data_IF_379675143575
#
_entry.id   IF_379675143575
#
_cell.length_a   1.000
_cell.length_b   1.000
_cell.length_c   1.000
_cell.angle_alpha   90.00
_cell.angle_beta   90.00
_cell.angle_gamma   90.00
#
_symmetry.space_group_name_H-M   'P 1'
#
loop_
_entity.id
_entity.type
_entity.pdbx_description
1 polymer ?
#
# COMPACT_ATOMS: atom_id res chain seq x y z
N UNK A 1 -16.77 -4.62 -7.41
CA UNK A 1 -16.12 -3.17 -7.09
C UNK A 1 -16.19 -3.35 -5.69
N UNK A 2 -14.80 -3.22 -4.94
CA UNK A 2 -14.81 -3.58 -3.37
C UNK A 2 -15.11 -2.22 -2.59
N UNK A 3 -16.24 -2.60 -1.56
CA UNK A 3 -16.98 -2.35 -0.82
C UNK A 3 -16.22 -0.59 -0.56
N UNK A 4 -16.75 0.26 0.47
CA UNK A 4 -16.19 1.10 1.06
C UNK A 4 -15.25 0.58 2.12
N UNK A 5 -16.07 -0.36 2.80
CA UNK A 5 -15.99 -1.14 4.20
C UNK A 5 -14.36 -1.88 4.10
N UNK A 6 -14.54 -2.86 3.01
CA UNK A 6 -13.43 -3.69 2.35
C UNK A 6 -12.38 -2.41 1.79
N UNK A 7 -12.37 -1.03 1.60
CA UNK A 7 -10.86 -0.15 1.18
C UNK A 7 -10.69 0.27 2.75
N UNK A 8 -11.48 0.51 3.46
CA UNK A 8 -10.99 1.25 4.86
C UNK A 8 -10.40 -0.22 5.56
N UNK A 9 -10.67 -1.41 6.02
CA UNK A 9 -9.99 -2.51 6.46
C UNK A 9 -8.88 -2.59 5.46
N UNK A 10 -8.44 -2.76 4.18
CA UNK A 10 -7.07 -2.83 3.83
C UNK A 10 -6.73 -1.67 4.22
N UNK A 11 -7.09 -0.83 4.23
CA UNK A 11 -5.99 0.38 5.20
C UNK A 11 -5.54 0.38 6.18
N UNK A 12 -6.36 0.09 7.11
CA UNK A 12 -6.33 -0.04 8.48
C UNK A 12 -5.40 -1.43 8.66
N UNK A 13 -5.29 -2.13 8.25
CA UNK A 13 -4.25 -3.48 8.34
C UNK A 13 -3.14 -2.58 7.56
N UNK A 14 -2.89 -1.63 6.62
CA UNK A 14 -1.16 -1.69 6.37
C UNK A 14 -1.40 -0.57 7.22
N UNK A 15 -2.08 0.39 7.37
CA UNK A 15 -1.77 1.28 9.08
C UNK A 15 -0.98 0.53 9.99
N UNK A 16 -1.86 -0.29 10.28
CA UNK A 16 -1.29 -1.31 11.55
C UNK A 16 0.30 -2.02 10.98
N UNK A 17 0.24 -2.60 10.01
CA UNK A 17 1.43 -2.81 9.43
C UNK A 17 2.81 -2.24 9.48
N UNK A 18 2.54 -1.21 9.10
CA UNK A 18 3.27 0.56 9.37
C UNK A 18 4.06 1.02 10.34
N UNK A 19 2.99 0.64 11.30
CA UNK A 19 2.86 1.09 12.93
C UNK A 19 3.61 0.16 13.38
N UNK A 20 4.03 -1.13 12.93
CA UNK A 20 4.76 -2.45 13.39
C UNK A 20 6.33 -2.40 12.93
N UNK A 21 6.48 -1.66 11.99
CA UNK A 21 7.50 -1.25 11.28
C UNK A 21 9.18 -0.59 12.07
N UNK A 22 8.10 0.15 13.31
CA UNK A 22 8.77 1.10 14.17
C UNK A 22 9.23 2.65 13.21
N UNK A 23 10.47 3.24 13.99
CA UNK A 23 10.80 4.43 13.46
C UNK A 23 11.98 4.09 13.04
N UNK A 24 12.76 3.13 12.61
CA UNK A 24 14.31 2.96 11.67
C UNK A 24 14.25 3.06 10.70
N UNK A 25 13.08 3.08 9.99
CA UNK A 25 12.66 3.78 8.75
C UNK A 25 11.71 4.75 7.99
N UNK A 26 11.52 5.43 7.27
CA UNK A 26 10.25 6.44 6.90
C UNK A 26 9.76 5.57 6.47
N UNK A 27 8.13 5.80 6.39
CA UNK A 27 7.32 5.27 5.79
C UNK A 27 5.73 5.48 5.41
N UNK A 28 5.28 5.75 4.66
CA UNK A 28 3.94 5.74 4.17
C UNK A 28 2.58 4.81 3.79
N UNK A 29 1.55 4.89 4.52
CA UNK A 29 0.24 3.83 3.47
C UNK A 29 0.11 4.95 2.36
N UNK A 30 -0.47 4.23 1.22
CA UNK A 30 -1.15 4.80 0.47
C UNK A 30 -2.26 3.78 -0.75
N UNK A 31 -3.11 3.52 -0.43
CA UNK A 31 -4.62 3.44 -0.76
C UNK A 31 -4.13 3.41 -2.56
N UNK A 32 -4.40 2.26 -3.54
CA UNK A 32 -4.44 2.49 -4.53
C UNK A 32 -5.99 3.04 -5.53
N UNK A 33 -6.01 3.87 -6.09
CA UNK A 33 -6.77 4.53 -6.56
C UNK A 33 -7.35 3.84 -8.09
N UNK A 34 -8.07 4.08 -8.47
CA UNK A 34 -8.54 3.69 -10.28
C UNK A 34 -7.48 4.67 -11.57
N UNK A 35 -6.96 5.45 -10.96
CA UNK A 35 -6.03 6.05 -12.05
C UNK A 35 -4.46 5.76 -11.82
N UNK A 36 -4.42 4.97 -10.61
CA UNK A 36 -3.01 4.19 -10.18
C UNK A 36 -3.23 3.31 -10.68
N UNK A 37 -3.63 2.13 -11.27
CA UNK A 37 -3.66 0.72 -11.19
C UNK A 37 -4.73 0.15 -12.64
N UNK A 38 -5.61 1.49 -13.17
CA UNK A 38 -6.44 0.80 -14.23
C UNK A 38 -6.01 1.85 -15.76
N UNK A 39 -5.89 2.97 -15.54
CA UNK A 39 -6.13 3.90 -15.97
C UNK A 39 -4.92 4.35 -17.06
N UNK A 40 -4.37 5.48 -16.06
CA UNK A 40 -2.91 6.32 -16.41
C UNK A 40 -1.35 5.85 -15.88
N UNK A 41 -1.83 4.59 -14.79
CA UNK A 41 -0.28 4.38 -13.86
C UNK A 41 0.36 5.30 -13.72
N UNK A 42 0.01 6.50 -12.82
CA UNK A 42 0.48 7.68 -12.60
C UNK A 42 0.21 7.56 -10.66
N UNK A 43 1.13 7.38 -10.20
CA UNK A 43 1.22 7.40 -8.94
C UNK A 43 1.57 8.25 -7.94
N UNK A 44 0.98 9.18 -7.27
CA UNK A 44 1.23 10.78 -6.92
C UNK A 44 1.60 10.03 -5.12
N UNK A 45 3.06 10.48 -4.63
CA UNK A 45 2.86 10.28 -3.45
C UNK A 45 2.77 11.34 -2.30
N UNK A 46 3.29 11.39 -0.81
CA UNK A 46 2.97 12.41 -0.02
C UNK A 46 4.18 13.33 -0.14
N UNK A 47 3.85 14.10 -0.28
CA UNK A 47 4.78 15.59 -0.59
C UNK A 47 5.91 15.88 -0.03
N UNK A 48 5.70 15.46 1.80
CA UNK A 48 6.29 16.08 2.68
C UNK A 48 7.43 14.45 3.08
N UNK A 49 6.92 13.54 2.34
CA UNK A 49 7.88 12.34 2.27
C UNK A 49 8.79 12.46 1.61
N UNK A 50 7.96 13.14 0.09
CA UNK A 50 8.91 13.25 -1.06
C UNK A 50 10.00 14.27 -0.61
N UNK A 51 9.91 15.32 -0.28
CA UNK A 51 10.52 16.37 -0.21
C UNK A 51 11.50 15.67 0.96
N UNK A 52 11.22 14.97 1.95
CA UNK A 52 12.78 15.26 3.16
C UNK A 52 12.82 13.66 2.58
N UNK A 53 13.00 13.08 2.06
CA UNK A 53 13.35 10.95 2.26
C UNK A 53 13.36 11.08 0.36
N UNK A 54 12.94 11.71 -0.33
CA UNK A 54 13.31 11.14 -1.93
C UNK A 54 14.74 12.14 -2.65
N UNK A 55 14.76 11.72 -3.74
CA UNK A 55 15.66 12.68 -4.61
C UNK A 55 14.99 13.95 -4.99
N UNK A 56 15.70 15.39 -4.96
CA UNK A 56 15.07 16.44 -5.45
C UNK A 56 15.04 16.71 -6.96
N UNK A 57 15.92 15.83 -7.89
CA UNK A 57 15.83 15.75 -8.95
C UNK A 57 15.33 14.05 -9.77
N UNK A 58 14.37 14.33 -11.10
CA UNK A 58 13.89 12.67 -11.55
C UNK A 58 15.05 11.88 -11.23
N UNK A 59 14.23 10.74 -11.27
CA UNK A 59 15.50 9.91 -10.79
C UNK A 59 14.97 8.38 -10.87
N UNK A 60 15.58 7.23 -11.17
CA UNK A 60 15.23 6.13 -11.15
C UNK A 60 15.05 5.43 -9.31
N UNK A 61 14.08 5.61 -8.90
CA UNK A 61 13.90 4.27 -7.61
C UNK A 61 13.26 2.77 -8.27
N UNK A 62 14.37 2.43 -6.90
CA UNK A 62 13.99 1.17 -6.96
C UNK A 62 13.18 0.94 -5.99
N UNK A 63 11.69 -0.28 -7.01
CA UNK A 63 11.33 -0.91 -5.95
C UNK A 63 11.54 -2.41 -5.30
N UNK A 64 11.45 -2.64 -4.26
CA UNK A 64 11.80 -3.82 -3.52
C UNK A 64 10.56 -4.87 -3.10
N UNK A 65 9.83 -5.43 -3.55
CA UNK A 65 9.03 -6.23 -3.16
C UNK A 65 9.28 -7.57 -2.04
N UNK A 66 8.45 -8.13 -0.63
CA UNK A 66 8.45 -8.81 0.08
C UNK A 66 9.66 -10.11 -0.43
N UNK A 67 9.84 -10.69 -1.71
CA UNK A 67 10.84 -11.71 -1.81
C UNK A 67 12.12 -11.46 -2.20
N UNK A 68 12.48 -9.72 -2.12
CA UNK A 68 13.74 -9.00 -2.19
C UNK A 68 13.62 -8.56 -3.97
N UNK A 69 12.45 -8.99 -4.98
CA UNK A 69 12.61 -8.63 -6.52
C UNK A 69 12.50 -7.18 -6.32
N UNK A 70 13.75 -6.91 -7.36
CA UNK A 70 13.54 -5.45 -7.79
C UNK A 70 12.94 -4.39 -9.26
N UNK A 71 12.43 -3.55 -8.89
CA UNK A 71 11.65 -2.90 -10.48
C UNK A 71 12.39 -1.36 -10.27
N UNK A 72 12.71 -1.14 -11.32
CA UNK A 72 13.26 -0.25 -11.50
C UNK A 72 12.02 1.31 -11.59
N UNK A 73 11.92 2.24 -11.48
CA UNK A 73 10.80 3.09 -11.50
C UNK A 73 11.11 4.64 -11.93
N UNK A 74 10.69 5.31 -12.92
CA UNK A 74 10.87 7.07 -13.12
C UNK A 74 10.34 7.67 -11.83
N UNK A 75 10.92 8.11 -10.52
CA UNK A 75 10.62 9.26 -10.29
C UNK A 75 10.29 10.14 -10.40
N UNK A 76 9.68 11.09 -10.78
CA UNK A 76 9.38 12.74 -11.31
C UNK A 76 9.29 13.53 -9.96
N UNK A 77 10.12 14.33 -9.72
CA UNK A 77 10.71 15.11 -8.46
C UNK A 77 9.44 15.85 -8.24
N UNK A 78 9.18 16.63 -9.38
CA UNK A 78 8.37 18.10 -9.42
C UNK A 78 6.57 17.74 -9.11
N UNK A 79 6.40 16.33 -9.20
CA UNK A 79 5.15 15.68 -9.09
C UNK A 79 4.92 14.69 -8.20
N UNK A 80 6.29 14.45 -7.15
CA UNK A 80 6.30 13.53 -6.24
C UNK A 80 5.26 12.34 -6.73
N UNK A 81 5.74 11.85 -7.86
CA UNK A 81 5.15 10.80 -8.57
C UNK A 81 5.82 9.98 -9.40
N UNK A 82 5.47 8.24 -9.23
CA UNK A 82 6.22 7.50 -9.83
C UNK A 82 4.99 7.38 -10.94
N UNK A 83 6.06 7.07 -12.35
CA UNK A 83 5.46 6.76 -13.64
C UNK A 83 5.81 5.72 -14.77
N UNK A 84 6.65 5.99 -14.99
CA UNK A 84 7.61 4.89 -16.04
C UNK A 84 8.02 3.66 -15.37
N UNK A 85 7.73 2.87 -15.58
CA UNK A 85 8.01 1.39 -14.91
C UNK A 85 6.72 1.05 -14.31
N UNK A 86 6.12 1.91 -13.44
CA UNK A 86 4.89 1.59 -12.08
C UNK A 86 3.96 0.89 -12.79
N UNK A 87 3.76 1.08 -14.12
CA UNK A 87 2.49 -0.24 -14.90
C UNK A 87 2.81 -1.69 -14.19
N UNK A 88 4.11 -1.51 -14.70
CA UNK A 88 4.73 -3.17 -14.82
C UNK A 88 5.17 -3.89 -13.56
N UNK A 89 5.30 -2.89 -12.13
CA UNK A 89 4.97 -3.00 -11.14
C UNK A 89 3.56 -3.72 -10.53
N UNK A 90 2.41 -3.09 -11.18
CA UNK A 90 1.25 -2.79 -10.19
C UNK A 90 0.87 -4.39 -11.29
N UNK A 91 1.34 -4.44 -12.43
CA UNK A 91 0.74 -5.73 -13.32
C UNK A 91 1.46 -6.95 -12.94
N UNK A 92 2.73 -7.10 -12.78
CA UNK A 92 3.21 -8.23 -11.91
C UNK A 92 2.77 -8.78 -10.77
N UNK A 93 2.21 -7.55 -9.81
CA UNK A 93 1.81 -7.83 -8.49
C UNK A 93 0.00 -7.94 -8.49
N UNK A 94 -0.61 -7.65 -10.02
CA UNK A 94 -1.72 -7.97 -9.78
C UNK A 94 -2.50 -6.72 -9.08
N UNK A 95 -2.48 -6.01 -8.52
CA UNK A 95 -2.76 -4.43 -7.87
C UNK A 95 -3.88 -4.19 -8.51
N UNK A 96 -5.16 -4.06 -7.50
CA UNK A 96 -6.31 -3.82 -8.14
C UNK A 96 -6.80 -2.45 -7.20
N UNK A 97 -8.22 -1.59 -7.80
CA UNK A 97 -8.31 -0.62 -6.66
C UNK A 97 -8.57 -0.81 -5.25
N UNK A 98 -8.11 -0.55 -4.39
CA UNK A 98 -8.61 -0.73 -2.89
C UNK A 98 -7.80 -1.18 -2.67
N UNK A 99 -6.62 -1.99 -3.00
CA UNK A 99 -5.32 -3.04 -2.69
C UNK A 99 -4.41 -1.45 -1.45
N UNK A 100 -4.23 -1.80 -0.75
CA UNK A 100 -3.06 -0.37 -0.08
C UNK A 100 -1.70 -1.14 -0.02
N UNK A 101 -0.89 -0.30 -0.52
CA UNK A 101 0.50 -0.67 -0.16
C UNK A 101 0.99 0.54 1.04
N UNK A 102 2.24 -0.23 1.67
CA UNK A 102 3.04 0.73 2.35
C UNK A 102 4.51 0.65 1.51
N UNK A 103 4.87 1.72 1.54
CA UNK A 103 6.29 2.09 1.26
C UNK A 103 7.06 2.62 2.36
N UNK A 104 8.49 1.70 2.65
CA UNK A 104 9.32 2.41 3.72
C UNK A 104 10.75 2.06 2.73
N UNK A 105 11.34 3.82 2.87
CA UNK A 105 12.75 4.14 2.56
C UNK A 105 13.88 3.19 3.27
N UNK A 106 14.42 2.18 2.64
CA UNK A 106 15.50 1.56 2.45
C UNK A 106 17.13 2.18 2.54
N UNK A 107 16.61 3.15 1.76
CA UNK A 107 17.98 3.61 0.92
C UNK A 107 17.78 4.55 0.07
N UNK A 108 18.58 5.37 -0.60
CA UNK A 108 18.41 7.17 -1.19
C UNK A 108 17.91 6.80 -1.91
N UNK A 109 17.16 6.20 -2.50
CA UNK A 109 16.41 5.46 -3.97
C UNK A 109 15.90 4.13 -4.02
N UNK A 110 15.27 3.95 -3.15
CA UNK A 110 15.45 2.14 -2.63
C UNK A 110 14.03 2.55 -1.57
N UNK A 111 12.85 2.28 -2.04
CA UNK A 111 11.44 1.40 -1.44
C UNK A 111 10.89 0.65 -1.01
N UNK A 112 11.09 -0.34 -0.16
CA UNK A 112 10.58 -1.61 -0.21
C UNK A 112 9.30 -1.32 -0.07
N UNK A 113 7.92 -2.04 -0.55
CA UNK A 113 6.58 -2.35 -0.93
C UNK A 113 6.06 -3.35 -0.37
N UNK A 114 5.22 -3.24 0.94
CA UNK A 114 4.19 -4.31 0.84
C UNK A 114 3.00 -3.82 0.62
N UNK A 115 2.26 -4.66 0.23
CA UNK A 115 0.96 -5.06 -0.19
C UNK A 115 0.37 -6.04 0.53
N UNK A 116 -1.11 -4.72 0.78
CA UNK A 116 -2.27 -5.39 1.63
C UNK A 116 -3.45 -5.46 0.58
N UNK A 117 -3.13 -7.05 0.19
CA UNK A 117 -4.77 -6.94 -0.72
C UNK A 117 -5.94 -7.13 0.14
N UNK A 118 -7.34 -6.71 -0.62
CA UNK A 118 -8.44 -6.77 -0.51
C UNK A 118 -8.98 -8.38 -0.04
N UNK A 119 -8.34 -9.17 -0.88
CA UNK A 119 -8.52 -10.85 -0.61
C UNK A 119 -7.72 -11.52 0.43
N UNK A 120 -6.63 -10.62 1.19
CA UNK A 120 -6.30 -11.03 2.12
C UNK A 120 -7.07 -10.32 3.70
N UNK A 121 -7.83 -9.51 3.07
CA UNK A 121 -9.15 -9.04 3.91
C UNK A 121 -10.17 -10.12 4.27
N UNK A 122 -10.86 -10.36 2.98
CA UNK A 122 -12.20 -11.15 3.24
C UNK A 122 -11.72 -12.28 3.70
N UNK A 123 -10.22 -12.60 3.30
CA UNK A 123 -9.89 -14.55 3.85
C UNK A 123 -10.13 -14.24 5.50
N UNK A 124 -9.12 -13.15 5.97
CA UNK A 124 -9.37 -12.64 7.40
C UNK A 124 -10.37 -13.08 8.34
N UNK A 125 -11.66 -12.01 7.67
CA UNK A 125 -12.77 -11.73 8.15
C UNK A 125 -13.55 -12.92 8.03
N UNK A 126 -13.45 -13.81 7.04
CA UNK A 126 -14.11 -15.63 6.83
C UNK A 126 -13.56 -16.73 7.99
N UNK A 127 -12.06 -15.96 8.50
CA UNK A 127 -11.53 -17.18 9.72
C UNK A 127 -11.83 -16.58 10.99
N UNK A 128 -12.48 -15.50 10.99
CA UNK A 128 -12.92 -15.14 12.70
C UNK A 128 -13.82 -15.42 12.96
N UNK A 129 -13.80 -16.53 13.97
CA UNK A 129 -15.21 -17.24 14.23
C UNK A 129 -16.11 -16.03 14.78
N UNK A 130 -17.36 -15.84 13.89
CA UNK A 130 -18.29 -15.31 14.30
C UNK A 130 -18.56 -15.34 16.00
N UNK A 131 -18.09 -14.49 17.00
CA UNK A 131 -18.50 -14.90 18.29
C UNK A 131 -20.12 -14.53 18.53
N UNK A 132 -20.93 -15.82 18.62
CA UNK A 132 -22.11 -15.48 18.80
C UNK A 132 -22.55 -14.68 20.08
N UNK A 133 -23.64 -13.91 20.05
CA UNK A 133 -23.79 -13.08 20.95
C UNK A 133 -24.42 -14.10 22.28
N UNK A 134 -24.17 -13.75 23.41
CA UNK A 134 -24.69 -14.04 24.55
C UNK A 134 -25.98 -13.71 23.96
N UNK A 135 -27.10 -15.00 23.96
CA UNK A 135 -28.33 -14.51 24.69
C UNK A 135 -28.69 -14.51 26.59
N UNK A 136 -28.48 -13.64 26.80
CA UNK A 136 -28.58 -13.31 28.41
C UNK A 136 -30.40 -13.77 27.86
N UNK A 137 -30.76 -15.06 28.37
CA UNK A 137 -31.98 -15.20 29.12
C UNK A 137 -31.92 -14.87 30.33
N UNK A 138 -32.95 -13.85 29.76
CA UNK A 138 -34.00 -13.33 31.17
C UNK A 138 -34.94 -14.41 31.00
N UNK A 139 -35.10 -15.02 32.74
CA UNK A 139 -36.77 -15.77 32.98
C UNK A 139 -36.76 -15.15 34.01
N UNK A 140 -38.34 -14.90 34.50
CA UNK A 140 -38.42 -14.20 35.60
C UNK A 140 -38.45 -14.51 36.90
#
# INVERSE_FOLDING_TARGET
MATEEERRMATERAEHFQLSLGDAFPSFVKPMLYSNVTRVFWLGLPKEFCKDHLPRNDAIVTLVDFRGVRFHIMYIARFCALSGGWRAFASHHNLMVGDTCVFERTGPTVLKVIIQTLQHVVSCILMIPFARGSKASFVL
#
